data_IF_369221153899
#
_entry.id   IF_369221153899
#
_cell.length_a   1.000
_cell.length_b   1.000
_cell.length_c   1.000
_cell.angle_alpha   90.00
_cell.angle_beta   90.00
_cell.angle_gamma   90.00
#
_symmetry.space_group_name_H-M   'P 1'
#
loop_
_entity.id
_entity.type
_entity.pdbx_description
1 polymer ?
#
# COMPACT_ATOMS: atom_id res chain seq x y z
N UNK A 1 -19.55 -21.84 -24.81
CA UNK A 1 -18.74 -21.98 -23.98
C UNK A 1 -17.48 -21.52 -24.68
N UNK A 2 -17.03 -20.01 -24.41
CA UNK A 2 -15.60 -19.64 -24.53
C UNK A 2 -14.47 -19.98 -23.77
N UNK A 3 -13.55 -21.00 -24.44
CA UNK A 3 -12.34 -21.84 -24.22
C UNK A 3 -11.53 -20.23 -23.62
N UNK A 4 -11.16 -20.15 -22.24
CA UNK A 4 -10.15 -19.02 -21.78
C UNK A 4 -8.99 -20.14 -22.39
N UNK A 5 -7.99 -19.71 -23.01
CA UNK A 5 -6.36 -20.29 -23.32
C UNK A 5 -5.93 -19.84 -22.10
N UNK A 6 -5.06 -20.69 -21.25
CA UNK A 6 -4.09 -20.02 -20.33
C UNK A 6 -2.78 -19.12 -20.77
N UNK A 7 -2.99 -18.04 -19.80
CA UNK A 7 -1.68 -17.09 -20.35
C UNK A 7 -0.65 -17.18 -20.18
N UNK A 8 0.51 -16.76 -20.81
CA UNK A 8 1.80 -17.40 -20.39
C UNK A 8 2.45 -16.25 -19.92
N UNK A 9 1.17 -15.03 -19.68
CA UNK A 9 2.38 -14.09 -18.66
C UNK A 9 2.13 -13.98 -17.64
N UNK A 10 3.37 -13.91 -16.42
CA UNK A 10 3.85 -13.70 -15.86
C UNK A 10 3.71 -11.50 -15.24
N UNK A 11 2.35 -11.52 -14.99
CA UNK A 11 2.28 -9.82 -14.79
C UNK A 11 2.17 -9.89 -13.10
N UNK A 12 3.15 -9.06 -12.73
CA UNK A 12 3.13 -8.41 -11.64
C UNK A 12 2.88 -7.12 -11.14
N UNK A 13 2.73 -6.33 -10.00
CA UNK A 13 2.59 -5.20 -9.56
C UNK A 13 3.11 -3.99 -10.33
N UNK A 14 4.44 -4.16 -11.54
CA UNK A 14 5.04 -3.07 -12.12
C UNK A 14 3.89 -3.00 -13.13
N UNK A 15 3.47 -1.29 -12.92
CA UNK A 15 2.23 -0.24 -13.85
C UNK A 15 3.11 0.41 -14.99
N UNK A 16 4.74 0.59 -14.40
CA UNK A 16 5.09 1.60 -15.12
C UNK A 16 5.99 1.46 -16.40
N UNK A 17 7.10 0.34 -16.00
CA UNK A 17 7.88 -0.55 -17.10
C UNK A 17 7.32 -0.82 -17.99
N UNK A 18 5.83 -1.50 -17.81
CA UNK A 18 4.77 -1.96 -19.33
C UNK A 18 4.71 -0.93 -20.50
N UNK A 19 4.38 0.17 -19.64
CA UNK A 19 3.61 1.41 -20.25
C UNK A 19 5.04 1.87 -21.04
N UNK A 20 5.76 2.05 -20.49
CA UNK A 20 6.90 2.75 -21.61
C UNK A 20 6.99 1.65 -22.55
N UNK A 21 7.26 0.11 -22.61
CA UNK A 21 7.10 -0.17 -23.98
C UNK A 21 5.77 -0.50 -24.68
N UNK A 22 4.72 0.32 -24.48
CA UNK A 22 3.57 0.93 -25.41
C UNK A 22 2.50 -0.66 -24.99
N UNK A 23 2.61 -1.52 -23.89
CA UNK A 23 1.93 -2.85 -23.91
C UNK A 23 0.83 -2.63 -22.94
N UNK A 24 -0.23 -1.38 -23.08
CA UNK A 24 -1.46 -1.24 -22.56
C UNK A 24 -1.91 -2.79 -21.49
N UNK A 25 -2.13 -3.60 -22.16
CA UNK A 25 -2.48 -4.70 -21.83
C UNK A 25 -1.90 -5.74 -20.37
N UNK A 26 -0.89 -5.51 -20.29
CA UNK A 26 0.02 -5.87 -19.41
C UNK A 26 0.09 -4.76 -17.78
N UNK A 27 -0.10 -3.36 -19.15
CA UNK A 27 -0.40 -2.44 -17.62
C UNK A 27 -1.81 -2.62 -16.94
N UNK A 28 -2.77 -3.29 -17.84
CA UNK A 28 -4.20 -3.44 -17.46
C UNK A 28 -4.54 -4.52 -16.44
N UNK A 29 -3.80 -5.59 -16.81
CA UNK A 29 -3.65 -7.15 -16.53
C UNK A 29 -2.96 -6.49 -14.70
N UNK A 30 -1.61 -5.65 -15.26
CA UNK A 30 -1.09 -5.56 -13.61
C UNK A 30 -2.14 -4.72 -12.77
N UNK A 31 -3.10 -3.64 -12.90
CA UNK A 31 -3.66 -2.82 -12.36
C UNK A 31 -5.08 -4.22 -11.91
N UNK A 32 -5.33 -4.94 -12.43
CA UNK A 32 -6.68 -5.68 -12.12
C UNK A 32 -5.87 -6.65 -10.93
N UNK A 33 -4.55 -7.00 -11.13
CA UNK A 33 -3.99 -8.13 -10.56
C UNK A 33 -4.12 -7.41 -8.67
N UNK A 34 -3.23 -6.24 -9.11
CA UNK A 34 -3.12 -5.36 -7.68
C UNK A 34 -4.83 -4.97 -7.40
N UNK A 35 -5.56 -4.56 -7.96
CA UNK A 35 -7.07 -4.40 -7.27
C UNK A 35 -7.40 -5.31 -6.67
N UNK A 36 -7.50 -6.43 -7.28
CA UNK A 36 -7.57 -7.91 -6.32
C UNK A 36 -6.57 -8.53 -5.40
N UNK A 37 -5.67 -8.09 -5.15
CA UNK A 37 -4.60 -8.82 -4.43
C UNK A 37 -5.03 -8.43 -2.72
N UNK A 38 -6.03 -7.57 -2.51
CA UNK A 38 -5.93 -6.52 -0.99
C UNK A 38 -7.41 -6.00 -0.94
N UNK A 39 -7.73 -6.30 0.26
CA UNK A 39 -9.11 -5.77 0.45
C UNK A 39 -9.24 -5.10 1.22
N UNK A 40 -9.90 -3.63 1.37
CA UNK A 40 -10.01 -2.24 2.02
C UNK A 40 -11.16 -1.91 3.12
N UNK A 41 -11.19 -2.17 4.72
CA UNK A 41 -12.26 -2.45 5.47
C UNK A 41 -11.74 -1.10 6.14
N UNK A 42 -12.59 -0.20 7.16
CA UNK A 42 -12.81 1.05 7.67
C UNK A 42 -13.35 0.79 8.87
N UNK A 43 -12.72 0.16 10.02
CA UNK A 43 -13.62 0.68 11.65
C UNK A 43 -13.36 2.33 12.00
N UNK A 44 -14.72 2.53 11.72
CA UNK A 44 -15.62 3.89 11.72
C UNK A 44 -15.91 4.31 13.24
N UNK A 45 -15.54 3.51 14.25
CA UNK A 45 -16.82 2.88 15.29
C UNK A 45 -16.18 4.44 16.61
N UNK A 46 -14.67 4.78 16.12
CA UNK A 46 -13.88 5.79 17.10
C UNK A 46 -13.68 6.76 15.85
N UNK A 47 -14.16 7.23 15.46
CA UNK A 47 -14.07 8.63 14.89
C UNK A 47 -14.64 9.53 14.76
N UNK A 48 -15.53 9.60 15.86
CA UNK A 48 -15.95 11.09 16.78
C UNK A 48 -15.21 11.21 17.94
N UNK A 49 -14.09 10.71 18.13
CA UNK A 49 -13.21 10.43 18.99
C UNK A 49 -11.73 10.93 18.50
N UNK A 50 -11.85 11.43 17.11
CA UNK A 50 -11.10 11.53 16.37
C UNK A 50 -9.94 10.39 16.17
N UNK A 51 -10.26 9.48 15.53
CA UNK A 51 -9.66 8.11 15.07
C UNK A 51 -10.26 7.07 14.33
N UNK A 52 -9.54 6.75 13.84
CA UNK A 52 -10.25 5.51 12.02
C UNK A 52 -9.43 4.37 12.48
N UNK A 53 -9.55 3.10 12.48
CA UNK A 53 -8.99 1.93 12.05
C UNK A 53 -9.17 1.98 10.95
N UNK A 54 -8.44 1.33 10.02
CA UNK A 54 -7.96 1.27 8.71
C UNK A 54 -7.28 -0.56 8.76
N UNK A 55 -8.26 -1.45 7.69
CA UNK A 55 -7.91 -2.78 7.86
C UNK A 55 -7.69 -2.97 6.74
N UNK A 56 -6.60 -3.65 6.00
CA UNK A 56 -6.32 -3.99 5.19
C UNK A 56 -5.63 -5.34 5.08
N UNK A 57 -6.32 -6.12 4.14
CA UNK A 57 -6.52 -7.70 4.19
C UNK A 57 -5.80 -8.37 2.46
N UNK A 58 -5.11 -9.25 2.65
CA UNK A 58 -4.57 -9.41 1.67
C UNK A 58 -5.57 -11.05 1.23
N UNK A 59 -6.51 -10.64 0.28
CA UNK A 59 -7.07 -11.21 0.03
C UNK A 59 -7.08 -11.96 -1.09
N UNK A 60 -6.33 -11.61 -1.92
CA UNK A 60 -6.11 -12.25 -3.26
C UNK A 60 -4.76 -13.17 -3.10
N UNK A 61 -3.14 -12.80 -2.78
CA UNK A 61 -2.11 -13.43 -3.01
C UNK A 61 -2.10 -14.60 -2.06
N UNK A 62 -1.58 -15.45 -2.59
CA UNK A 62 -0.84 -17.13 -1.58
C UNK A 62 0.71 -16.60 -1.25
N UNK A 63 1.17 -15.29 -1.35
CA UNK A 63 2.08 -14.96 -0.34
C UNK A 63 2.17 -13.44 0.02
N UNK A 64 3.35 -13.33 0.97
CA UNK A 64 3.18 -11.86 1.57
C UNK A 64 2.75 -10.86 0.78
N UNK A 65 2.50 -9.23 1.03
CA UNK A 65 1.94 -8.45 0.02
C UNK A 65 2.38 -7.12 0.75
N UNK A 66 3.55 -6.25 0.26
CA UNK A 66 3.79 -6.80 -0.94
C UNK A 66 4.77 -8.36 -0.86
N UNK A 67 5.27 -8.63 -2.12
CA UNK A 67 6.18 -10.01 -2.32
C UNK A 67 7.73 -9.04 -3.31
N UNK A 68 8.28 -9.64 -3.09
CA UNK A 68 9.52 -9.73 -3.78
C UNK A 68 10.93 -8.80 -2.84
N UNK A 69 11.50 -7.44 -3.72
CA UNK A 69 12.46 -6.36 -2.98
C UNK A 69 11.68 -5.16 -2.42
N UNK A 70 11.04 -6.17 -1.28
CA UNK A 70 10.07 -5.34 -0.75
C UNK A 70 10.68 -4.11 -0.14
N UNK A 71 11.97 -3.73 0.39
CA UNK A 71 13.04 -2.80 0.65
C UNK A 71 12.99 -1.47 -0.52
N UNK A 72 12.91 -1.75 -1.48
CA UNK A 72 12.33 -0.50 -2.74
C UNK A 72 11.00 -0.73 -3.22
N UNK A 73 10.17 -1.97 -3.19
CA UNK A 73 8.97 -1.77 -3.76
C UNK A 73 8.13 -0.67 -2.45
N UNK A 74 7.38 -0.29 -2.92
CA UNK A 74 6.26 1.07 -1.99
C UNK A 74 4.50 -0.07 -2.69
N UNK A 75 4.19 0.19 -1.29
CA UNK A 75 2.84 -0.01 -1.08
C UNK A 75 2.48 0.62 0.10
N UNK A 76 1.28 1.27 -0.19
CA UNK A 76 1.46 2.53 1.01
C UNK A 76 -0.05 2.83 1.35
N UNK A 77 -0.45 3.46 1.88
CA UNK A 77 -1.95 4.16 2.21
C UNK A 77 -1.73 5.66 1.77
N UNK A 78 -2.56 6.07 0.83
CA UNK A 78 -2.72 7.51 0.65
C UNK A 78 -4.19 7.59 1.56
N UNK A 79 -3.76 8.98 2.82
CA UNK A 79 -5.69 8.89 3.72
C UNK A 79 -5.50 10.57 3.43
N UNK A 80 -6.83 10.89 2.87
CA UNK A 80 -7.28 12.28 2.56
C UNK A 80 -8.56 12.22 3.81
N UNK A 81 -8.94 13.09 5.07
CA UNK A 81 -9.69 13.12 5.55
C UNK A 81 -10.17 14.33 5.21
N UNK A 82 -11.70 15.00 5.07
CA UNK A 82 -12.26 16.73 4.97
C UNK A 82 -13.29 16.07 5.95
N UNK A 83 -13.37 17.87 6.85
CA UNK A 83 -14.48 18.43 7.21
C UNK A 83 -15.87 18.60 6.23
N UNK A 84 -17.02 18.91 6.79
CA UNK A 84 -17.79 19.32 6.40
C UNK A 84 -17.78 20.23 5.42
N UNK A 85 -16.60 21.47 5.72
CA UNK A 85 -16.28 22.65 5.35
C UNK A 85 -15.47 22.44 4.19
N UNK A 86 -15.18 21.37 3.74
CA UNK A 86 -14.32 20.36 2.77
C UNK A 86 -13.12 20.93 2.98
N UNK A 87 -12.60 21.40 4.21
CA UNK A 87 -11.17 21.51 4.72
C UNK A 87 -10.26 19.96 4.65
N UNK A 88 -9.23 19.80 4.30
CA UNK A 88 -8.13 18.72 5.27
C UNK A 88 -7.85 19.08 6.22
N UNK A 89 -8.37 17.86 6.93
CA UNK A 89 -8.20 17.85 8.80
C UNK A 89 -7.32 16.68 8.58
N UNK A 90 -7.08 15.58 7.64
CA UNK A 90 -5.81 14.73 7.75
C UNK A 90 -5.06 14.47 6.45
N UNK A 91 -4.22 14.39 6.22
CA UNK A 91 -3.47 13.69 5.03
C UNK A 91 -2.37 13.10 5.08
N UNK A 92 -1.74 11.29 4.80
CA UNK A 92 -0.54 11.16 4.60
C UNK A 92 -0.59 10.13 3.14
N UNK A 93 0.63 10.26 2.93
CA UNK A 93 0.63 9.23 1.49
C UNK A 93 0.35 10.26 0.21
N UNK A 94 0.28 11.30 0.16
CA UNK A 94 0.57 12.07 -0.79
C UNK A 94 2.03 11.76 -1.38
N UNK A 95 2.02 11.89 -2.58
CA UNK A 95 3.18 12.54 -3.05
C UNK A 95 3.30 13.86 -3.18
N UNK A 96 4.67 14.30 -3.48
CA UNK A 96 5.22 15.25 -3.56
C UNK A 96 5.26 15.88 -4.68
N UNK A 97 5.62 17.34 -5.89
CA UNK A 97 6.05 17.68 -6.25
C UNK A 97 6.96 17.04 -7.48
N UNK A 98 7.88 15.73 -6.82
CA UNK A 98 8.86 15.43 -7.51
C UNK A 98 8.75 13.76 -6.87
N UNK A 99 7.34 13.08 -7.53
CA UNK A 99 6.60 12.35 -6.64
C UNK A 99 7.15 11.27 -5.59
N UNK A 100 7.70 11.53 -4.60
CA UNK A 100 8.12 11.30 -3.02
C UNK A 100 7.03 11.08 -2.45
N UNK A 101 6.29 9.79 -1.92
CA UNK A 101 6.12 9.57 -1.02
C UNK A 101 6.47 10.75 0.30
N UNK A 102 5.41 11.71 0.73
CA UNK A 102 5.42 12.44 1.84
C UNK A 102 6.01 11.52 3.46
N UNK A 103 6.35 12.38 3.97
CA UNK A 103 6.66 11.82 5.60
C UNK A 103 5.51 11.31 6.55
N UNK A 104 5.71 10.80 6.98
CA UNK A 104 4.47 9.69 8.02
C UNK A 104 3.47 9.07 7.62
N UNK A 105 3.71 8.87 6.39
CA UNK A 105 2.57 7.50 5.32
C UNK A 105 3.45 6.10 6.19
N UNK A 106 1.91 5.47 6.07
CA UNK A 106 2.02 4.07 6.59
C UNK A 106 2.57 3.55 5.06
N UNK A 107 3.66 3.00 5.12
CA UNK A 107 4.43 1.81 3.94
C UNK A 107 4.57 0.42 4.69
N UNK A 108 3.83 -0.37 3.79
CA UNK A 108 4.07 -2.07 3.80
C UNK A 108 5.30 -2.38 2.96
N UNK A 109 6.38 -2.47 3.80
CA UNK A 109 7.70 -2.95 3.47
C UNK A 109 8.89 -3.76 4.40
N UNK A 110 10.08 -4.06 4.03
CA UNK A 110 11.10 -4.69 4.92
C UNK A 110 11.87 -3.59 4.80
N UNK A 111 12.71 -3.19 6.28
CA UNK A 111 13.82 -2.41 5.98
C UNK A 111 14.82 -3.38 6.71
N UNK A 112 15.64 -3.85 6.01
CA UNK A 112 17.10 -4.60 6.02
C UNK A 112 18.08 -3.78 7.27
N UNK A 113 18.83 -4.33 8.26
CA UNK A 113 19.73 -3.82 9.03
C UNK A 113 21.33 -4.52 8.66
N UNK A 114 22.21 -3.92 8.98
CA UNK A 114 23.71 -4.13 9.10
C UNK A 114 23.74 -5.05 10.05
N UNK A 115 23.30 -5.65 10.94
CA UNK A 115 23.10 -6.32 12.09
C UNK A 115 23.79 -5.66 13.45
N UNK A 116 24.04 -4.21 13.25
CA UNK A 116 24.02 -3.58 14.26
C UNK A 116 22.86 -2.71 14.79
N UNK A 117 21.65 -2.94 14.35
CA UNK A 117 20.59 -2.26 14.30
C UNK A 117 20.80 -0.90 13.52
N UNK A 118 21.40 -1.09 12.42
CA UNK A 118 21.18 0.69 11.81
C UNK A 118 20.82 -0.37 9.86
N UNK A 119 20.00 0.97 9.32
CA UNK A 119 19.40 0.68 8.55
C UNK A 119 20.20 0.32 7.02
N UNK A 120 20.12 -0.45 6.12
CA UNK A 120 20.88 -0.48 4.65
C UNK A 120 20.13 -0.41 3.73
N UNK A 121 20.54 0.18 2.24
CA UNK A 121 19.60 0.09 1.34
C UNK A 121 20.40 -1.25 0.55
N UNK A 122 21.75 -1.28 0.96
CA UNK A 122 22.47 -2.54 -0.40
C UNK A 122 21.93 -3.67 0.70
N UNK A 123 21.43 -4.54 -0.21
CA UNK A 123 21.19 -5.94 -0.05
C UNK A 123 22.21 -7.20 0.62
N UNK A 124 23.30 -6.62 -0.42
CA UNK A 124 23.92 -7.71 0.30
C UNK A 124 24.76 -6.98 1.73
N UNK A 125 24.48 -6.09 1.85
CA UNK A 125 25.18 -6.24 3.40
C UNK A 125 23.93 -5.84 4.26
N UNK A 126 22.93 -6.75 3.72
CA UNK A 126 22.15 -6.41 4.94
C UNK A 126 22.15 -8.27 5.98
N UNK A 127 21.85 -8.28 7.07
CA UNK A 127 22.41 -9.56 7.87
C UNK A 127 21.21 -9.33 9.25
N UNK A 128 20.07 -8.74 9.08
CA UNK A 128 19.01 -8.48 9.98
C UNK A 128 17.77 -7.95 8.95
N UNK A 129 16.60 -8.52 9.92
CA UNK A 129 15.44 -7.70 9.13
C UNK A 129 15.06 -7.23 10.65
N UNK A 130 15.20 -5.24 10.24
CA UNK A 130 14.72 -4.49 11.25
C UNK A 130 13.36 -4.30 11.11
N UNK A 131 12.77 -4.07 10.32
CA UNK A 131 11.08 -4.15 10.00
C UNK A 131 10.65 -4.83 9.15
N UNK A 132 9.84 -5.50 9.16
CA UNK A 132 8.35 -6.36 8.25
C UNK A 132 6.93 -5.63 8.53
N UNK A 133 6.99 -5.23 7.54
CA UNK A 133 5.36 -4.71 7.54
C UNK A 133 4.30 -4.89 6.26
N UNK A 134 4.61 -6.06 6.00
CA UNK A 134 4.14 -6.95 5.25
C UNK A 134 2.95 -7.51 5.49
N UNK A 135 2.26 -7.67 4.64
CA UNK A 135 0.56 -8.85 5.26
C UNK A 135 1.11 -10.17 4.71
N UNK A 136 0.73 -10.72 5.30
CA UNK A 136 0.84 -12.42 5.27
C UNK A 136 -0.44 -12.84 4.44
N UNK A 137 -0.15 -13.80 3.85
CA UNK A 137 -1.37 -14.56 2.94
C UNK A 137 -2.41 -14.57 3.53
N UNK A 138 -3.93 -14.42 2.84
CA UNK A 138 -5.26 -14.30 3.56
C UNK A 138 -5.29 -13.51 5.40
N UNK A 139 -4.14 -13.39 5.31
CA UNK A 139 -4.25 -12.01 6.74
C UNK A 139 -5.00 -10.81 6.53
N UNK A 140 -5.29 -10.02 7.73
CA UNK A 140 -5.45 -8.65 7.50
C UNK A 140 -4.45 -7.97 8.83
N UNK A 141 -4.16 -6.85 8.01
CA UNK A 141 -3.21 -5.74 9.40
C UNK A 141 -3.96 -4.59 9.78
N UNK A 142 -4.06 -3.95 10.49
CA UNK A 142 -5.36 -3.04 11.13
C UNK A 142 -3.82 -2.09 11.64
N UNK A 143 -4.22 -0.40 11.15
CA UNK A 143 -3.67 0.95 11.40
C UNK A 143 -4.32 1.52 11.78
N UNK A 144 -3.78 2.25 12.44
CA UNK A 144 -4.69 3.30 13.62
C UNK A 144 -4.20 4.77 12.93
N UNK A 145 -5.36 5.95 12.40
CA UNK A 145 -4.62 6.91 12.53
C UNK A 145 -5.67 7.96 13.38
N UNK A 146 -4.89 9.00 13.64
CA UNK A 146 -5.49 10.04 14.58
C UNK A 146 -5.66 11.36 14.28
N UNK A 147 -6.57 11.86 14.11
CA UNK A 147 -6.94 13.17 13.01
C UNK A 147 -7.97 14.17 14.34
N UNK A 148 -7.27 15.87 14.17
CA UNK A 148 -7.97 16.44 15.37
C UNK A 148 -9.43 16.79 15.22
N UNK A 149 -9.87 16.52 14.35
CA UNK A 149 -11.67 16.95 13.96
C UNK A 149 -12.42 16.11 13.66
N UNK A 150 -13.70 16.00 14.83
CA UNK A 150 -14.65 14.56 14.83
C UNK A 150 -15.58 14.87 13.94
N UNK A 151 -15.90 16.02 13.20
CA UNK A 151 -16.63 16.39 12.26
C UNK A 151 -16.68 16.29 10.29
N UNK A 152 -16.24 14.49 10.40
CA UNK A 152 -15.87 14.18 9.22
C UNK A 152 -17.07 14.52 8.36
N UNK A 153 -16.72 14.75 7.01
CA UNK A 153 -17.35 14.34 6.30
C UNK A 153 -17.15 13.84 4.88
N UNK A 154 -15.87 13.52 4.66
CA UNK A 154 -15.57 12.64 3.59
C UNK A 154 -14.38 12.00 3.82
N UNK A 155 -14.09 10.62 3.42
CA UNK A 155 -13.31 10.04 3.85
C UNK A 155 -12.49 9.43 2.45
N UNK A 156 -11.32 9.60 1.89
CA UNK A 156 -10.59 8.58 0.84
C UNK A 156 -9.50 7.88 1.04
N UNK A 157 -9.55 6.59 1.46
CA UNK A 157 -8.66 6.36 1.56
C UNK A 157 -8.07 4.86 0.40
N UNK A 158 -7.03 4.87 -0.13
CA UNK A 158 -6.66 4.60 -1.01
C UNK A 158 -5.08 3.77 -0.61
N UNK A 159 -5.08 2.27 -1.45
CA UNK A 159 -4.20 1.29 -0.98
C UNK A 159 -3.21 1.73 -2.67
N UNK A 160 -1.91 2.15 -2.47
CA UNK A 160 -1.32 2.72 -3.67
C UNK A 160 0.26 1.60 -3.37
N UNK A 161 0.68 1.20 -4.82
CA UNK A 161 1.83 0.54 -5.14
C UNK A 161 2.51 1.61 -6.24
#
# INVERSE_FOLDING_TARGET
MMKQKPSLYFTGANTVVPASFKSEEKKIMAIERLTHSSDLALDTLKTKEGKLGIIVTNSGAGHYLPTGFTDVRQMWLEIIIKDEKKNIVFSSGKLDKDGYITEGAIIYNTVFGDGKGRPVLNISKAREILKDKRIPPKESVTEHIVFQNNNIKQLNIDLKV
#
